data_IF_058384929969
#
_entry.id   IF_058384929969
#
_cell.length_a   1.000
_cell.length_b   1.000
_cell.length_c   1.000
_cell.angle_alpha   90.00
_cell.angle_beta   90.00
_cell.angle_gamma   90.00
#
_symmetry.space_group_name_H-M   'P 1'
#
loop_
_entity.id
_entity.type
_entity.pdbx_description
1 polymer ?
#
# COMPACT_ATOMS: atom_id res chain seq x y z
N UNK A 1 19.02 -15.07 -6.96
CA UNK A 1 17.57 -14.47 -6.36
C UNK A 1 17.66 -12.97 -5.81
N UNK A 2 17.49 -12.09 -6.29
CA UNK A 2 17.99 -10.34 -5.96
C UNK A 2 16.77 -9.96 -6.23
N UNK A 3 15.73 -10.19 -5.10
CA UNK A 3 14.30 -9.56 -5.46
C UNK A 3 14.89 -8.16 -4.76
N UNK A 4 14.98 -7.32 -6.11
CA UNK A 4 15.82 -5.60 -6.00
C UNK A 4 15.22 -4.89 -5.02
N UNK A 5 16.47 -4.69 -3.79
CA UNK A 5 15.81 -4.16 -2.73
C UNK A 5 15.69 -2.10 -3.47
N UNK A 6 14.58 -1.82 -4.59
CA UNK A 6 14.17 -0.77 -4.58
C UNK A 6 13.36 -0.62 -4.07
N UNK A 7 13.58 0.76 -3.02
CA UNK A 7 12.64 1.98 -2.05
C UNK A 7 11.16 1.99 -3.70
N UNK A 8 10.58 2.73 -2.66
CA UNK A 8 8.91 2.83 -3.32
C UNK A 8 9.32 3.93 -4.40
N UNK A 9 8.33 3.11 -5.54
CA UNK A 9 8.17 4.42 -6.50
C UNK A 9 7.46 5.59 -6.41
N UNK A 10 8.52 6.57 -7.04
CA UNK A 10 7.26 8.15 -7.27
C UNK A 10 7.25 8.42 -8.22
N UNK A 11 5.82 8.81 -8.76
CA UNK A 11 4.96 8.61 -8.76
C UNK A 11 4.38 7.50 -8.45
N UNK A 12 3.60 7.23 -7.69
CA UNK A 12 3.04 5.88 -6.90
C UNK A 12 2.18 5.37 -8.75
N UNK A 13 2.55 3.49 -8.54
CA UNK A 13 2.19 3.18 -9.57
C UNK A 13 1.27 2.14 -9.07
N UNK A 14 -0.01 2.06 -10.12
CA UNK A 14 -1.30 1.25 -9.84
C UNK A 14 -0.35 -0.52 -9.66
N UNK A 15 0.37 -0.74 -10.21
CA UNK A 15 1.29 -1.91 -9.79
C UNK A 15 1.98 -2.10 -8.52
N UNK A 16 2.76 -0.91 -8.50
CA UNK A 16 3.30 -0.79 -6.89
C UNK A 16 2.17 -0.51 -5.68
N UNK A 17 1.03 -0.03 -5.94
CA UNK A 17 0.23 0.21 -4.99
C UNK A 17 -0.74 -1.45 -4.94
N UNK A 18 -1.23 -2.20 -5.98
CA UNK A 18 -1.59 -3.51 -5.96
C UNK A 18 -0.23 -4.45 -4.75
N UNK A 19 1.12 -4.21 -4.86
CA UNK A 19 2.13 -5.17 -4.49
C UNK A 19 2.25 -4.72 -2.85
N UNK A 20 2.15 -3.38 -2.55
CA UNK A 20 1.99 -2.19 -1.55
C UNK A 20 0.71 -3.59 -0.63
N UNK A 21 -0.15 -3.15 -1.14
CA UNK A 21 -1.66 -4.29 -0.31
C UNK A 21 -1.64 -5.21 -0.61
N UNK A 22 -0.53 -5.97 -0.99
CA UNK A 22 -0.22 -7.40 -1.46
C UNK A 22 -1.65 -8.02 -1.89
N UNK A 23 -2.13 -7.29 -2.49
CA UNK A 23 -3.46 -8.06 -4.21
C UNK A 23 -2.88 -7.91 -5.14
N UNK A 24 -3.91 -8.94 -5.93
CA UNK A 24 -3.67 -8.73 -7.16
C UNK A 24 -4.68 -8.01 -8.10
N UNK A 25 -4.50 -7.80 -8.99
CA UNK A 25 -5.24 -6.65 -9.95
C UNK A 25 -6.66 -6.63 -10.31
N UNK A 26 -7.44 -8.05 -9.95
CA UNK A 26 -8.79 -8.49 -9.69
C UNK A 26 -9.35 -8.18 -8.29
N UNK A 27 -8.44 -7.83 -7.60
CA UNK A 27 -9.41 -7.24 -5.75
C UNK A 27 -10.22 -6.01 -6.10
N UNK A 28 -11.31 -7.04 -5.47
CA UNK A 28 -12.87 -5.91 -5.14
C UNK A 28 -12.36 -4.45 -4.41
N UNK A 29 -13.24 -3.43 -4.55
CA UNK A 29 -13.12 -1.95 -3.65
C UNK A 29 -13.29 -2.40 -2.12
N UNK A 30 -13.54 -3.32 -1.74
CA UNK A 30 -13.68 -4.13 -0.38
C UNK A 30 -12.83 -4.70 0.42
N UNK A 31 -11.84 -5.51 -0.80
CA UNK A 31 -10.96 -6.19 -0.08
C UNK A 31 -9.88 -4.80 -0.14
N UNK A 32 -9.70 -4.11 -1.00
CA UNK A 32 -8.95 -2.94 -0.80
C UNK A 32 -8.68 -2.12 0.29
N UNK A 33 -10.03 -1.58 0.51
CA UNK A 33 -10.42 -1.34 2.09
C UNK A 33 -9.99 -2.01 3.07
N UNK A 34 -10.19 -3.17 3.45
CA UNK A 34 -10.13 -4.46 4.26
C UNK A 34 -8.81 -4.20 4.76
N UNK A 35 -7.82 -4.45 3.59
CA UNK A 35 -6.23 -5.08 3.53
C UNK A 35 -5.74 -3.35 4.10
N UNK A 36 -6.40 -2.22 3.46
CA UNK A 36 -5.47 -0.73 3.76
C UNK A 36 -5.68 -0.81 5.52
N UNK A 37 -6.84 -1.14 5.84
CA UNK A 37 -7.17 -0.87 7.33
C UNK A 37 -6.41 -1.69 8.32
N UNK A 38 -6.19 -3.31 7.45
CA UNK A 38 -5.35 -3.83 8.38
C UNK A 38 -4.06 -3.99 8.32
N UNK A 39 -3.31 -2.95 7.31
CA UNK A 39 -1.23 -2.73 7.01
C UNK A 39 -1.60 -0.95 7.68
N UNK A 40 -2.58 -0.29 7.80
CA UNK A 40 -2.45 0.79 8.71
C UNK A 40 -2.32 0.87 9.69
N UNK A 41 -3.46 -0.34 10.33
CA UNK A 41 -3.44 -0.54 11.76
C UNK A 41 -1.73 -0.75 12.60
N UNK A 42 -1.10 -1.80 11.72
CA UNK A 42 0.48 -2.01 11.74
C UNK A 42 1.22 -1.28 11.47
N UNK A 43 0.84 -0.26 10.56
CA UNK A 43 2.09 0.12 10.28
C UNK A 43 1.92 2.27 11.16
N UNK A 44 0.92 2.12 11.58
CA UNK A 44 0.55 3.37 11.96
C UNK A 44 1.70 3.90 12.76
N UNK A 45 1.75 5.68 12.61
CA UNK A 45 3.21 6.05 13.75
C UNK A 45 2.58 6.17 15.04
N UNK A 46 0.87 6.23 15.50
CA UNK A 46 0.94 6.61 17.01
C UNK A 46 1.42 4.71 17.70
N UNK A 47 1.18 3.52 16.62
CA UNK A 47 1.26 2.43 17.08
C UNK A 47 3.10 1.85 17.08
N UNK A 48 3.72 2.90 16.54
CA UNK A 48 4.96 2.68 17.09
C UNK A 48 5.14 2.46 15.23
N UNK A 49 4.78 2.68 14.20
CA UNK A 49 4.89 2.32 12.66
C UNK A 49 5.70 3.37 11.88
N UNK A 50 5.79 3.31 11.05
CA UNK A 50 6.74 4.68 10.16
C UNK A 50 5.64 5.46 9.39
N UNK A 51 5.74 6.80 9.57
CA UNK A 51 5.41 7.39 9.11
C UNK A 51 5.43 7.39 7.75
N UNK A 52 6.46 7.22 7.23
CA UNK A 52 6.75 7.16 5.44
C UNK A 52 5.66 5.73 4.92
N UNK A 53 6.36 4.41 5.55
CA UNK A 53 5.24 3.55 5.48
C UNK A 53 4.42 3.84 4.98
N UNK A 54 3.14 4.13 6.54
CA UNK A 54 1.85 4.57 6.35
C UNK A 54 1.25 5.59 5.15
N UNK A 55 2.11 6.60 4.74
CA UNK A 55 1.81 7.16 3.70
C UNK A 55 1.83 6.58 2.71
N UNK A 56 2.75 5.60 2.10
CA UNK A 56 2.65 4.55 0.97
C UNK A 56 2.15 4.11 1.14
N UNK A 57 0.90 3.31 1.91
CA UNK A 57 -0.41 2.67 2.41
C UNK A 57 -0.86 3.29 2.00
N UNK A 58 -1.11 4.77 1.96
CA UNK A 58 -2.44 6.10 2.01
C UNK A 58 -2.59 5.78 0.42
N UNK A 59 -1.27 6.44 -0.01
CA UNK A 59 -1.29 6.31 -1.07
C UNK A 59 -1.41 5.16 -2.45
N UNK A 60 -1.43 3.97 -2.11
CA UNK A 60 -1.45 2.73 -2.41
C UNK A 60 -2.85 2.33 -2.06
N UNK A 61 -4.08 2.95 -1.29
CA UNK A 61 -4.92 2.69 -1.63
C UNK A 61 -5.89 3.91 -2.42
N UNK A 62 -5.11 5.15 -2.31
CA UNK A 62 -5.71 6.43 -2.94
C UNK A 62 -5.66 5.95 -4.66
N UNK A 63 -4.51 5.13 -5.06
CA UNK A 63 -4.33 5.05 -6.63
C UNK A 63 -5.37 4.16 -7.09
N UNK A 64 -5.16 2.96 -6.15
CA UNK A 64 -6.61 1.98 -6.77
C UNK A 64 -7.77 2.43 -6.71
N UNK A 65 -8.47 3.43 -5.73
CA UNK A 65 -9.64 4.17 -5.62
C UNK A 65 -10.16 5.13 -6.32
N UNK A 66 -8.85 5.97 -6.48
CA UNK A 66 -9.42 7.29 -7.14
C UNK A 66 -9.14 6.77 -8.75
N UNK A 67 -10.67 6.55 -9.15
CA UNK A 67 -11.20 6.24 -10.32
C UNK A 67 -12.05 7.43 -10.30
#
# INVERSE_FOLDING_TARGET
>A
MTKDMKGFEAPMTRSEAYQILRLGPTASKEKILQTHKQLMLRNHPDNGGSTYVAAKVNEAKEKLLRG
#
